data_IF_136132677825
#
_entry.id   IF_136132677825
#
_cell.length_a   1.000
_cell.length_b   1.000
_cell.length_c   1.000
_cell.angle_alpha   90.00
_cell.angle_beta   90.00
_cell.angle_gamma   90.00
#
_symmetry.space_group_name_H-M   'P 1'
#
loop_
_entity.id
_entity.type
_entity.pdbx_description
1 polymer ?
#
# COMPACT_ATOMS: atom_id res chain seq x y z
N UNK A 1 -14.33 -10.71 21.50
CA UNK A 1 -13.52 -9.82 22.84
C UNK A 1 -13.55 -8.46 22.57
N UNK A 2 -13.68 -7.79 23.73
CA UNK A 2 -13.75 -5.88 23.47
C UNK A 2 -12.22 -5.54 24.26
N UNK A 3 -11.98 -4.73 22.72
CA UNK A 3 -10.70 -3.89 23.53
C UNK A 3 -11.71 -2.42 24.00
N UNK A 4 -10.86 -2.09 25.13
CA UNK A 4 -11.33 -0.78 25.71
C UNK A 4 -10.07 -0.02 26.30
N UNK A 5 -10.84 0.86 27.00
CA UNK A 5 -9.33 2.21 26.89
C UNK A 5 -8.15 2.22 26.40
N UNK A 6 -8.76 2.92 25.02
CA UNK A 6 -8.18 3.07 24.07
C UNK A 6 -8.03 4.83 23.86
N UNK A 7 -6.81 4.74 23.28
CA UNK A 7 -7.12 6.45 22.59
C UNK A 7 -7.25 6.13 20.94
N UNK A 8 -8.54 5.86 20.36
CA UNK A 8 -8.31 4.90 18.99
C UNK A 8 -8.82 6.17 18.23
N UNK A 9 -8.30 5.93 17.20
CA UNK A 9 -9.11 6.63 15.57
C UNK A 9 -8.59 5.65 14.75
N UNK A 10 -9.58 6.16 13.68
CA UNK A 10 -9.65 5.81 11.76
C UNK A 10 -10.22 6.94 11.31
N UNK A 11 -10.25 6.68 9.89
CA UNK A 11 -10.67 7.69 8.87
C UNK A 11 -11.83 6.86 8.27
N UNK A 12 -12.59 8.04 8.00
CA UNK A 12 -13.45 7.55 6.77
C UNK A 12 -12.89 8.00 5.60
N UNK A 13 -13.82 7.46 4.43
CA UNK A 13 -13.19 7.50 3.39
C UNK A 13 -13.26 8.98 2.68
N UNK A 14 -13.75 9.38 3.30
CA UNK A 14 -13.49 11.04 2.37
C UNK A 14 -12.09 12.22 3.45
N UNK A 15 -11.40 10.91 3.91
CA UNK A 15 -10.16 11.23 5.23
C UNK A 15 -10.67 12.01 6.77
N UNK A 16 -12.08 11.63 7.01
CA UNK A 16 -12.04 12.35 8.49
C UNK A 16 -11.88 11.49 9.17
N UNK A 17 -11.01 12.10 10.38
CA UNK A 17 -11.09 11.42 11.54
C UNK A 17 -12.09 10.94 12.60
N UNK A 18 -12.47 9.90 12.97
CA UNK A 18 -13.40 9.63 14.06
C UNK A 18 -12.31 9.22 14.98
N UNK A 19 -12.19 9.65 16.55
CA UNK A 19 -12.19 8.96 17.53
C UNK A 19 -12.77 8.21 18.14
N UNK A 20 -12.51 7.23 19.01
CA UNK A 20 -13.04 6.11 19.99
C UNK A 20 -12.49 5.96 20.82
N UNK A 21 -12.97 4.94 22.06
CA UNK A 21 -12.18 4.92 23.18
C UNK A 21 -12.39 3.26 23.45
N UNK A 22 -13.12 2.12 22.89
CA UNK A 22 -13.23 0.71 22.37
C UNK A 22 -14.00 0.46 21.00
N UNK A 23 -13.99 -1.16 21.14
CA UNK A 23 -14.54 -1.94 20.15
C UNK A 23 -15.10 -3.34 20.59
N UNK A 24 -15.99 -3.97 20.15
CA UNK A 24 -16.06 -5.24 20.20
C UNK A 24 -15.48 -6.06 18.94
N UNK A 25 -14.76 -6.90 18.89
CA UNK A 25 -14.98 -8.08 18.06
C UNK A 25 -15.93 -9.05 18.22
N UNK A 26 -15.83 -9.83 17.70
CA UNK A 26 -17.00 -11.07 17.47
C UNK A 26 -16.22 -12.36 17.29
N UNK A 27 -16.52 -13.30 17.43
CA UNK A 27 -15.81 -14.47 17.20
C UNK A 27 -15.22 -15.13 15.85
N UNK A 28 -15.81 -13.78 14.40
CA UNK A 28 -15.38 -14.32 13.46
C UNK A 28 -14.58 -13.25 13.20
N UNK A 29 -13.76 -12.39 14.09
CA UNK A 29 -12.84 -11.22 14.02
C UNK A 29 -12.64 -10.16 13.36
N UNK A 30 -14.58 -9.77 13.62
CA UNK A 30 -15.22 -8.33 12.78
C UNK A 30 -15.53 -7.58 13.74
N UNK A 31 -15.51 -6.78 13.70
CA UNK A 31 -15.95 -5.56 14.32
C UNK A 31 -17.52 -5.39 14.65
N UNK A 32 -18.09 -5.74 15.48
CA UNK A 32 -19.00 -5.37 16.18
C UNK A 32 -20.03 -4.07 16.24
N UNK A 33 -19.15 -3.70 17.23
CA UNK A 33 -19.66 -1.85 17.78
C UNK A 33 -18.17 -1.52 17.87
N UNK A 34 -18.34 -0.35 17.74
CA UNK A 34 -17.44 1.08 18.26
C UNK A 34 -18.02 2.07 18.86
N UNK A 35 -17.41 2.20 20.07
CA UNK A 35 -17.77 2.85 21.28
C UNK A 35 -16.72 4.32 21.21
N UNK A 36 -17.74 5.37 21.80
CA UNK A 36 -17.37 6.63 21.77
C UNK A 36 -17.19 6.92 23.62
N UNK A 37 -16.64 7.85 23.74
CA UNK A 37 -16.69 8.25 25.01
C UNK A 37 -18.28 8.27 26.05
N UNK A 38 -18.14 8.17 26.86
CA UNK A 38 -19.58 7.70 27.52
C UNK A 38 -20.26 7.06 27.36
N UNK A 39 -20.43 5.54 25.92
CA UNK A 39 -21.19 4.86 25.51
C UNK A 39 -21.17 3.65 26.33
N UNK A 40 -21.93 2.93 26.56
CA UNK A 40 -22.42 1.57 27.69
C UNK A 40 -21.93 0.57 26.93
N UNK A 41 -20.51 -0.08 27.95
CA UNK A 41 -20.06 -1.31 27.64
C UNK A 41 -21.04 -2.35 27.18
N UNK A 42 -20.12 -3.86 26.95
CA UNK A 42 -21.37 -5.17 27.43
C UNK A 42 -21.01 -5.33 28.88
N UNK A 43 -22.16 -5.71 28.82
CA UNK A 43 -21.91 -6.34 31.02
C UNK A 43 -21.41 -7.81 30.77
N UNK A 44 -21.27 -8.80 29.58
CA UNK A 44 -20.46 -9.65 29.54
C UNK A 44 -19.75 -9.96 28.40
N UNK A 45 -18.53 -10.23 28.60
CA UNK A 45 -17.62 -10.45 27.55
C UNK A 45 -16.76 -11.90 27.82
N UNK A 46 -16.40 -12.39 26.81
CA UNK A 46 -15.07 -13.55 26.61
C UNK A 46 -13.93 -13.04 27.29
N UNK A 47 -13.31 -11.95 26.42
CA UNK A 47 -11.97 -11.45 27.38
C UNK A 47 -12.53 -9.86 27.09
N UNK A 48 -11.91 -9.34 27.73
CA UNK A 48 -11.68 -7.88 27.55
C UNK A 48 -9.84 -7.57 27.51
N UNK A 49 -9.60 -6.58 27.07
CA UNK A 49 -8.26 -6.49 26.54
C UNK A 49 -7.94 -4.73 26.94
N UNK A 50 -7.78 -4.21 28.38
CA UNK A 50 -7.43 -3.21 28.22
C UNK A 50 -6.44 -2.39 27.49
N UNK A 51 -6.26 -1.33 26.44
CA UNK A 51 -5.51 -0.35 25.94
C UNK A 51 -4.75 0.29 26.99
N UNK A 52 -5.24 0.65 28.06
CA UNK A 52 -4.12 1.39 29.03
C UNK A 52 -4.01 2.88 28.48
N UNK A 53 -4.88 3.03 27.80
CA UNK A 53 -5.09 4.85 26.70
C UNK A 53 -4.01 4.98 25.59
N UNK A 54 -3.56 3.60 25.63
CA UNK A 54 -2.28 3.57 24.34
C UNK A 54 -3.82 4.12 22.57
N UNK A 55 -2.34 4.70 22.21
CA UNK A 55 -3.20 4.60 20.91
C UNK A 55 -3.63 3.18 19.93
N UNK A 56 -4.71 3.55 19.38
CA UNK A 56 -4.70 2.44 18.21
C UNK A 56 -5.46 2.91 16.81
N UNK A 57 -4.80 2.38 16.02
CA UNK A 57 -5.32 2.60 14.63
C UNK A 57 -5.41 1.44 13.63
N UNK A 58 -6.52 1.65 12.39
CA UNK A 58 -6.22 0.74 11.40
C UNK A 58 -4.96 0.24 11.18
N UNK A 59 -4.93 -0.85 10.73
CA UNK A 59 -3.33 -1.73 10.28
C UNK A 59 -3.16 -1.05 9.16
N UNK A 60 -2.30 -0.67 8.42
CA UNK A 60 -1.66 0.00 7.17
C UNK A 60 -1.72 -1.88 5.80
N UNK A 61 -1.98 -0.96 4.88
CA UNK A 61 -2.29 -1.59 3.53
C UNK A 61 -1.42 -1.01 2.52
N UNK A 62 -0.35 -2.08 2.24
CA UNK A 62 0.59 -1.70 1.08
C UNK A 62 0.05 -1.81 -0.22
N UNK A 63 -0.08 -1.69 -1.33
CA UNK A 63 -0.58 -0.55 -2.32
C UNK A 63 -0.12 -1.57 -3.28
N UNK A 64 1.55 -1.67 -2.93
CA UNK A 64 2.27 -1.95 -3.89
C UNK A 64 3.17 -2.98 -3.08
N UNK A 65 3.80 -3.97 -3.82
CA UNK A 65 4.79 -4.89 -3.26
C UNK A 65 5.49 -5.92 -3.95
N UNK A 66 6.11 -6.71 -4.64
CA UNK A 66 6.69 -7.74 -4.62
C UNK A 66 6.95 -8.83 -2.86
N UNK A 67 5.85 -9.18 -2.43
CA UNK A 67 6.14 -9.65 -1.78
C UNK A 67 6.88 -10.74 -1.45
N UNK A 68 7.02 -11.89 -2.88
CA UNK A 68 8.21 -12.77 -2.77
C UNK A 68 9.58 -12.55 -2.48
N UNK A 69 9.71 -11.39 -3.43
CA UNK A 69 10.97 -10.71 -4.26
C UNK A 69 11.43 -10.22 -2.35
N UNK A 70 10.41 -9.37 -1.39
CA UNK A 70 10.65 -8.94 -0.72
C UNK A 70 11.23 -9.78 0.31
N UNK A 71 10.52 -11.04 0.41
CA UNK A 71 10.56 -12.80 1.32
C UNK A 71 12.02 -12.46 0.85
N UNK A 72 12.67 -13.22 -0.46
CA UNK A 72 13.57 -13.29 -0.94
C UNK A 72 14.84 -12.80 -0.03
N UNK A 73 14.46 -11.25 -0.69
CA UNK A 73 15.94 -10.07 -0.36
C UNK A 73 15.91 -10.27 1.55
N UNK A 74 15.19 -11.17 2.22
CA UNK A 74 15.55 -11.14 3.87
C UNK A 74 15.72 -12.43 4.28
N UNK A 75 16.44 -13.23 3.02
CA UNK A 75 17.14 -14.54 3.18
C UNK A 75 18.23 -14.79 2.85
N UNK A 76 18.90 -15.14 3.64
CA UNK A 76 20.68 -14.99 3.28
C UNK A 76 20.55 -16.52 2.01
N UNK A 77 21.11 -16.09 0.79
CA UNK A 77 20.71 -17.16 -0.24
C UNK A 77 22.05 -18.25 -0.39
N UNK A 78 22.04 -19.51 -0.33
CA UNK A 78 23.16 -20.05 -0.48
C UNK A 78 23.84 -20.26 -1.68
N UNK A 79 22.86 -20.32 -2.20
CA UNK A 79 22.96 -20.68 -3.82
C UNK A 79 22.39 -19.40 -4.63
N UNK A 80 22.83 -18.82 -5.53
CA UNK A 80 22.12 -17.42 -6.11
C UNK A 80 21.31 -18.10 -7.47
N UNK A 81 22.11 -19.00 -7.89
CA UNK A 81 21.29 -19.37 -9.25
C UNK A 81 20.51 -20.99 -9.51
N UNK A 82 20.18 -21.15 -7.69
CA UNK A 82 19.51 -22.30 -7.53
C UNK A 82 18.06 -21.84 -7.71
N UNK A 83 17.10 -22.50 -8.42
CA UNK A 83 15.67 -22.12 -8.66
C UNK A 83 14.80 -22.14 -7.13
N UNK A 84 14.09 -21.86 -6.65
CA UNK A 84 13.60 -21.47 -5.40
C UNK A 84 12.90 -23.19 -5.00
N UNK A 85 13.16 -23.60 -3.78
CA UNK A 85 12.36 -24.69 -3.04
C UNK A 85 10.72 -24.55 -2.94
N UNK A 86 9.92 -25.37 -2.76
CA UNK A 86 8.60 -24.66 -1.92
C UNK A 86 9.24 -24.55 -0.04
N UNK A 87 10.09 -24.88 0.33
CA UNK A 87 10.31 -24.74 1.61
C UNK A 87 10.72 -23.53 1.56
N UNK A 88 12.00 -22.87 0.46
CA UNK A 88 12.96 -21.57 0.76
C UNK A 88 11.65 -20.44 0.14
N UNK A 89 10.55 -20.59 -0.43
CA UNK A 89 9.41 -19.65 -0.42
C UNK A 89 8.29 -19.78 0.53
N UNK A 90 7.98 -20.37 1.16
CA UNK A 90 7.67 -20.53 2.49
C UNK A 90 8.80 -19.77 3.88
N UNK A 91 9.99 -20.19 4.04
CA UNK A 91 10.48 -19.35 4.75
C UNK A 91 10.51 -17.67 3.81
N UNK A 92 10.58 -17.51 3.02
CA UNK A 92 10.66 -16.21 2.56
C UNK A 92 9.51 -15.54 2.74
N UNK A 93 8.08 -16.09 2.31
CA UNK A 93 7.10 -15.72 2.96
C UNK A 93 6.56 -15.22 4.47
N UNK A 94 7.25 -16.55 5.46
CA UNK A 94 7.41 -16.30 7.08
C UNK A 94 8.16 -15.12 7.37
N UNK A 95 9.17 -14.43 6.39
CA UNK A 95 9.71 -13.77 6.89
C UNK A 95 9.59 -12.67 6.50
N UNK A 96 8.58 -12.15 4.97
CA UNK A 96 7.93 -11.26 4.61
C UNK A 96 6.92 -10.67 5.40
N UNK A 97 6.33 -11.84 6.11
CA UNK A 97 5.40 -11.67 7.57
C UNK A 97 5.66 -10.70 7.99
N UNK A 98 6.52 -11.73 8.45
CA UNK A 98 7.26 -10.82 9.85
C UNK A 98 7.89 -9.40 10.00
N UNK A 99 8.57 -9.12 8.66
CA UNK A 99 9.34 -7.77 8.74
C UNK A 99 7.72 -6.90 8.66
N UNK A 100 6.86 -6.97 7.84
CA UNK A 100 5.74 -6.16 7.58
C UNK A 100 5.18 -6.06 9.18
N UNK A 101 4.37 -7.15 9.48
CA UNK A 101 3.84 -7.34 11.01
C UNK A 101 4.35 -5.76 11.68
N UNK A 102 5.91 -6.21 11.78
CA UNK A 102 6.88 -5.59 13.13
C UNK A 102 6.38 -4.18 12.09
N UNK A 103 5.96 -3.78 11.51
CA UNK A 103 5.93 -2.04 10.62
C UNK A 103 4.48 -1.44 10.88
N UNK A 104 3.52 -2.90 11.45
CA UNK A 104 2.28 -2.61 11.04
C UNK A 104 1.47 -2.81 9.81
N UNK A 105 1.95 -3.13 9.31
CA UNK A 105 0.84 -3.39 7.80
C UNK A 105 0.44 -5.00 7.63
N UNK A 106 -0.62 -4.82 7.64
CA UNK A 106 -1.30 -6.34 7.69
C UNK A 106 -2.17 -6.49 6.48
N UNK A 107 -2.00 -5.54 5.78
CA UNK A 107 -2.31 -6.67 4.55
C UNK A 107 -1.72 -5.26 2.88
N UNK A 108 -1.64 -6.24 2.32
CA UNK A 108 -0.61 -6.22 0.58
C UNK A 108 -1.85 -6.06 -0.26
N UNK A 109 -0.73 -5.36 -1.63
CA UNK A 109 -1.20 -5.74 -2.85
C UNK A 109 -0.25 -6.22 -3.47
N UNK A 110 0.10 -7.64 -3.56
CA UNK A 110 1.37 -8.41 -4.41
C UNK A 110 0.90 -8.33 -5.99
N UNK A 111 2.21 -7.25 -6.05
CA UNK A 111 2.12 -7.31 -7.65
C UNK A 111 3.14 -7.74 -8.31
N UNK A 112 2.55 -8.95 -9.24
CA UNK A 112 2.92 -9.79 -10.26
C UNK A 112 3.56 -11.02 -9.17
N UNK A 113 2.41 -11.69 -8.95
CA UNK A 113 1.98 -13.30 -8.45
C UNK A 113 2.20 -14.08 -9.57
N UNK A 114 2.94 -14.52 -9.17
CA UNK A 114 3.63 -16.08 -10.35
C UNK A 114 2.55 -17.42 -9.69
N UNK A 115 2.16 -18.48 -10.47
CA UNK A 115 1.73 -19.69 -9.73
C UNK A 115 2.27 -20.44 -8.91
N UNK A 116 3.71 -20.38 -8.54
CA UNK A 116 4.57 -20.60 -7.72
C UNK A 116 4.17 -19.94 -5.76
N UNK A 117 3.99 -18.45 -6.47
CA UNK A 117 3.74 -17.69 -5.63
C UNK A 117 2.17 -17.76 -4.87
N UNK A 118 1.54 -17.88 -5.82
CA UNK A 118 0.24 -18.63 -5.48
C UNK A 118 -0.14 -19.35 -4.61
N UNK A 119 0.61 -20.84 -5.32
CA UNK A 119 0.35 -22.20 -4.61
C UNK A 119 1.07 -22.12 -3.01
N UNK A 120 2.37 -20.94 -2.76
CA UNK A 120 3.14 -20.45 -1.73
C UNK A 120 1.99 -20.30 -0.39
N UNK A 121 1.08 -19.17 -1.12
CA UNK A 121 -0.29 -18.62 -0.38
C UNK A 121 -1.04 -19.69 0.05
N UNK A 122 -1.17 -20.20 -0.81
CA UNK A 122 -2.83 -20.86 -0.53
C UNK A 122 -2.22 -22.22 0.58
N UNK A 123 -0.82 -22.84 0.32
CA UNK A 123 -0.25 -23.42 1.44
C UNK A 123 -0.30 -23.17 2.61
N UNK A 124 -0.08 -21.47 3.07
CA UNK A 124 0.37 -20.72 3.99
C UNK A 124 -0.87 -20.98 4.72
N UNK A 125 -2.00 -20.51 3.86
CA UNK A 125 -3.46 -20.21 4.45
C UNK A 125 -3.87 -21.66 4.91
N UNK A 126 -4.05 -22.91 4.07
CA UNK A 126 -4.47 -24.34 4.49
C UNK A 126 -3.48 -24.35 5.81
N UNK A 127 -2.34 -24.16 6.37
CA UNK A 127 -1.63 -24.40 7.25
C UNK A 127 -1.96 -23.37 8.79
N UNK A 128 -2.91 -22.50 8.08
CA UNK A 128 -3.19 -21.19 9.11
C UNK A 128 -1.64 -20.27 9.46
N UNK A 129 -0.98 -20.60 8.73
CA UNK A 129 0.19 -19.52 8.69
C UNK A 129 0.30 -18.38 7.62
N UNK A 130 -0.52 -18.21 6.94
CA UNK A 130 -0.98 -16.64 5.82
C UNK A 130 -0.90 -15.49 7.53
N UNK A 131 -0.94 -15.04 7.96
CA UNK A 131 -0.47 -13.60 8.78
C UNK A 131 -1.10 -12.76 8.40
N UNK A 132 -0.80 -12.22 7.01
CA UNK A 132 -1.33 -10.92 6.90
C UNK A 132 -2.76 -10.86 5.38
N UNK A 133 -2.88 -10.05 4.84
CA UNK A 133 -3.86 -10.54 3.83
C UNK A 133 -2.92 -9.90 2.81
N UNK A 134 -3.45 -10.75 1.24
CA UNK A 134 -2.78 -10.73 0.42
C UNK A 134 -3.83 -10.60 -0.88
N UNK A 135 -3.69 -9.61 -1.33
CA UNK A 135 -4.73 -8.78 -2.32
C UNK A 135 -3.58 -9.43 -4.07
N UNK A 136 -4.07 -10.76 -4.52
CA UNK A 136 -2.73 -11.04 -5.36
C UNK A 136 -3.11 -10.14 -6.77
N UNK A 137 -2.30 -9.77 -7.54
CA UNK A 137 -2.09 -9.29 -8.85
C UNK A 137 -1.37 -10.44 -9.79
N UNK A 138 -1.85 -10.79 -10.59
CA UNK A 138 -1.08 -12.34 -11.41
C UNK A 138 -0.20 -11.62 -12.49
N UNK A 139 0.93 -12.10 -12.75
CA UNK A 139 1.99 -11.60 -13.13
C UNK A 139 1.74 -12.26 -14.77
N UNK A 140 1.00 -11.11 -15.55
CA UNK A 140 0.37 -11.60 -16.58
C UNK A 140 -0.79 -11.94 -16.90
N UNK A 141 -1.49 -12.05 -18.46
CA UNK A 141 -2.80 -13.08 -18.41
C UNK A 141 -3.05 -14.31 -18.33
N UNK A 142 -2.09 -15.04 -18.86
CA UNK A 142 -2.15 -16.34 -18.62
C UNK A 142 -2.00 -17.35 -17.32
N UNK A 143 -0.85 -16.28 -16.61
CA UNK A 143 -1.14 -16.57 -14.69
C UNK A 143 -2.45 -16.31 -14.15
N UNK A 144 -3.19 -15.38 -14.75
CA UNK A 144 -4.33 -15.23 -14.15
C UNK A 144 -5.38 -15.70 -14.29
N UNK A 145 -5.12 -16.05 -15.75
CA UNK A 145 -6.36 -17.34 -16.13
C UNK A 145 -6.06 -18.79 -15.65
N UNK A 146 -4.89 -18.80 -15.14
CA UNK A 146 -4.59 -20.36 -14.56
C UNK A 146 -4.97 -20.22 -13.21
N UNK A 147 -4.54 -19.05 -12.32
CA UNK A 147 -4.82 -19.18 -10.75
C UNK A 147 -6.55 -19.23 -11.08
N UNK A 148 -7.43 -17.93 -11.67
CA UNK A 148 -8.39 -17.33 -11.18
C UNK A 148 -9.37 -18.63 -12.24
N UNK A 149 -9.00 -18.96 -13.33
CA UNK A 149 -10.02 -18.95 -13.69
C UNK A 149 -11.18 -18.52 -14.59
N UNK A 150 -12.30 -17.93 -14.45
CA UNK A 150 -13.27 -17.80 -15.23
C UNK A 150 -13.89 -15.94 -14.24
N UNK A 151 -13.03 -15.41 -13.28
CA UNK A 151 -12.89 -14.35 -12.80
C UNK A 151 -12.20 -14.40 -11.02
N UNK A 152 -12.20 -12.96 -10.78
CA UNK A 152 -11.28 -13.31 -9.63
C UNK A 152 -11.73 -14.20 -8.37
N UNK A 153 -10.92 -14.84 -7.64
CA UNK A 153 -10.67 -15.94 -7.19
C UNK A 153 -12.18 -15.15 -5.62
N UNK A 154 -13.04 -15.88 -4.83
CA UNK A 154 -13.48 -15.54 -3.58
C UNK A 154 -12.14 -15.15 -2.48
N UNK A 155 -12.49 -14.31 -1.92
CA UNK A 155 -11.83 -13.77 -0.81
C UNK A 155 -11.63 -15.89 0.40
N UNK A 156 -10.48 -16.21 0.36
CA UNK A 156 -10.14 -17.37 1.22
C UNK A 156 -9.23 -17.12 2.77
N UNK A 157 -9.29 -17.58 3.41
CA UNK A 157 -8.78 -17.88 4.89
C UNK A 157 -8.67 -16.68 5.72
N UNK A 158 -10.80 -16.46 5.88
CA UNK A 158 -11.32 -15.41 6.58
C UNK A 158 -10.39 -13.83 6.15
N UNK A 159 -10.66 -13.98 4.72
CA UNK A 159 -10.16 -12.59 4.10
C UNK A 159 -8.99 -12.43 3.93
N UNK A 160 -8.13 -13.27 3.96
CA UNK A 160 -6.98 -13.57 3.86
C UNK A 160 -5.86 -13.12 2.31
N UNK A 161 -6.66 -13.85 1.77
CA UNK A 161 -5.92 -14.02 0.11
C UNK A 161 -7.01 -13.94 -0.67
N UNK A 162 -6.79 -12.97 -2.05
CA UNK A 162 -7.62 -13.52 -2.95
C UNK A 162 -6.96 -12.95 -4.41
N UNK A 163 -7.29 -13.34 -5.75
CA UNK A 163 -6.73 -12.71 -6.89
C UNK A 163 -7.52 -12.34 -7.18
N UNK A 164 -7.18 -10.47 -7.48
CA UNK A 164 -7.85 -9.79 -7.58
C UNK A 164 -7.74 -9.21 -9.14
N UNK A 165 -6.44 -9.40 -9.60
CA UNK A 165 -5.82 -8.97 -11.13
C UNK A 165 -5.17 -9.32 -12.09
N UNK A 166 -4.65 -8.53 -13.09
CA UNK A 166 -3.53 -8.75 -13.43
C UNK A 166 -2.65 -7.52 -13.29
N UNK A 167 -1.01 -7.97 -13.03
CA UNK A 167 -0.44 -6.65 -13.72
C UNK A 167 0.42 -6.91 -14.71
N UNK A 168 0.71 -6.21 -15.40
CA UNK A 168 0.78 -4.77 -17.05
C UNK A 168 1.76 -4.51 -16.89
N UNK A 169 3.16 -4.58 -17.67
CA UNK A 169 4.45 -3.51 -17.60
C UNK A 169 4.29 -2.74 -18.54
N UNK A 170 3.70 -1.42 -19.20
CA UNK A 170 4.05 -0.87 -19.77
C UNK A 170 5.48 -0.12 -20.16
N UNK A 171 5.90 0.64 -19.57
CA UNK A 171 7.25 0.89 -19.57
C UNK A 171 8.47 1.20 -17.82
N UNK A 172 9.53 2.05 -18.11
CA UNK A 172 10.10 1.88 -16.82
C UNK A 172 10.45 3.14 -16.25
N UNK A 173 11.32 3.26 -15.43
CA UNK A 173 11.22 4.94 -14.48
C UNK A 173 12.08 5.81 -15.36
N UNK A 174 11.50 7.05 -14.74
CA UNK A 174 12.39 8.31 -15.39
C UNK A 174 13.84 8.20 -14.82
N UNK A 175 14.02 7.97 -13.98
CA UNK A 175 15.14 7.87 -13.26
C UNK A 175 15.98 7.05 -14.15
N UNK A 176 15.57 5.92 -14.74
CA UNK A 176 16.60 5.10 -15.43
C UNK A 176 16.19 5.35 -16.94
N UNK A 177 16.03 6.24 -17.75
CA UNK A 177 15.57 7.25 -18.49
C UNK A 177 14.90 5.52 -19.46
N UNK A 178 13.72 5.27 -19.24
CA UNK A 178 12.83 3.89 -19.71
C UNK A 178 11.63 4.22 -19.61
N UNK A 179 11.08 5.36 -18.99
CA UNK A 179 9.63 5.71 -18.61
C UNK A 179 9.49 6.20 -20.43
N UNK A 180 7.83 6.20 -20.87
CA UNK A 180 7.32 6.99 -21.71
C UNK A 180 7.33 7.98 -22.22
N UNK A 181 7.64 9.11 -22.71
CA UNK A 181 8.12 10.44 -22.59
C UNK A 181 7.44 10.95 -23.54
N UNK A 182 6.23 12.19 -23.75
CA UNK A 182 5.56 12.62 -24.78
C UNK A 182 6.88 14.32 -25.61
N UNK A 183 7.70 14.14 -24.54
CA UNK A 183 8.95 14.76 -25.15
C UNK A 183 9.69 14.22 -24.53
N UNK A 184 11.19 14.28 -25.55
CA UNK A 184 12.52 13.62 -25.38
C UNK A 184 12.96 14.05 -24.00
N UNK A 185 13.61 13.10 -23.23
CA UNK A 185 14.55 13.36 -22.12
C UNK A 185 15.33 14.53 -22.13
N UNK A 186 15.82 15.68 -21.55
CA UNK A 186 16.37 16.95 -21.81
C UNK A 186 17.35 16.51 -21.79
N UNK A 187 17.89 15.37 -20.87
CA UNK A 187 19.62 15.16 -20.38
C UNK A 187 20.21 13.99 -21.36
N UNK A 188 19.38 13.50 -22.63
CA UNK A 188 19.03 12.25 -22.82
C UNK A 188 18.41 12.19 -24.23
N UNK A 189 18.38 13.38 -25.64
CA UNK A 189 16.94 13.36 -26.53
C UNK A 189 17.18 12.72 -27.36
N UNK A 190 18.70 11.92 -27.11
CA UNK A 190 18.37 10.87 -28.51
C UNK A 190 17.87 9.11 -27.54
N UNK A 191 17.46 9.83 -26.81
CA UNK A 191 17.03 8.16 -25.66
C UNK A 191 15.85 7.82 -26.40
N UNK A 192 15.58 7.43 -26.86
CA UNK A 192 13.93 6.69 -27.02
C UNK A 192 13.21 5.19 -26.78
N UNK A 193 13.09 5.18 -25.69
CA UNK A 193 12.49 3.83 -25.43
C UNK A 193 11.20 3.07 -25.46
N UNK A 194 10.99 2.43 -26.27
CA UNK A 194 10.15 1.63 -26.87
C UNK A 194 8.98 1.10 -25.50
N UNK A 195 7.76 1.21 -25.80
CA UNK A 195 6.64 0.73 -25.18
C UNK A 195 7.24 -0.77 -24.61
N UNK A 196 6.51 -1.84 -23.89
CA UNK A 196 7.03 -3.13 -24.00
C UNK A 196 5.53 -3.74 -24.19
N UNK A 197 4.64 -2.62 -24.23
CA UNK A 197 3.26 -3.60 -25.23
C UNK A 197 3.07 -2.23 -25.93
N UNK A 198 2.64 -2.37 -27.25
CA UNK A 198 1.93 -1.55 -28.14
C UNK A 198 0.79 -1.17 -27.88
N UNK A 199 -0.11 -0.29 -28.53
CA UNK A 199 -1.60 0.38 -28.00
C UNK A 199 -2.54 -1.13 -27.79
N UNK A 200 -2.37 -1.60 -29.24
CA UNK A 200 -3.39 -2.63 -29.52
C UNK A 200 -3.33 -4.08 -28.51
N UNK A 201 -1.69 -4.33 -27.97
CA UNK A 201 -1.51 -5.27 -27.09
C UNK A 201 -2.12 -5.09 -25.38
N UNK A 202 -2.09 -3.71 -25.44
CA UNK A 202 -2.36 -3.23 -24.39
C UNK A 202 -3.75 -3.34 -23.94
N UNK A 203 -4.15 -2.43 -25.07
CA UNK A 203 -5.77 -2.75 -24.84
C UNK A 203 -6.87 -4.20 -25.12
N UNK A 204 -6.32 -5.02 -25.53
CA UNK A 204 -6.32 -6.58 -25.90
C UNK A 204 -6.26 -7.22 -24.28
N UNK A 205 -5.03 -7.03 -23.85
CA UNK A 205 -4.78 -7.39 -22.11
C UNK A 205 -5.76 -6.68 -21.06
N UNK A 206 -5.71 -5.73 -21.91
CA UNK A 206 -6.63 -4.89 -20.55
C UNK A 206 -8.05 -5.51 -20.65
N UNK A 207 -8.75 -5.12 -22.42
CA UNK A 207 -10.46 -6.04 -22.21
C UNK A 207 -10.32 -7.22 -21.88
N UNK A 208 -9.45 -7.99 -22.06
CA UNK A 208 -9.54 -9.59 -21.51
C UNK A 208 -9.69 -9.94 -19.81
N UNK A 209 -9.07 -9.07 -19.54
CA UNK A 209 -8.95 -8.97 -17.69
C UNK A 209 -10.21 -8.53 -17.44
N UNK A 210 -10.83 -7.36 -18.11
CA UNK A 210 -11.94 -6.58 -17.91
C UNK A 210 -13.06 -7.68 -17.91
N UNK A 211 -13.01 -8.29 -19.31
CA UNK A 211 -14.23 -9.57 -19.28
C UNK A 211 -14.60 -10.17 -18.32
N UNK A 212 -13.50 -10.76 -17.69
CA UNK A 212 -13.81 -11.90 -16.60
C UNK A 212 -13.56 -11.17 -15.24
N UNK A 213 -14.26 -9.66 -15.31
CA UNK A 213 -13.75 -8.53 -14.32
C UNK A 213 -12.92 -8.87 -13.28
N UNK A 214 -11.59 -9.40 -13.72
CA UNK A 214 -10.34 -9.06 -13.27
C UNK A 214 -9.87 -7.59 -13.24
N UNK A 215 -9.32 -7.27 -12.20
CA UNK A 215 -8.93 -5.07 -12.21
C UNK A 215 -7.30 -5.37 -13.42
N UNK A 216 -7.31 -4.80 -13.90
CA UNK A 216 -5.87 -4.73 -14.47
C UNK A 216 -5.21 -3.59 -13.77
N UNK A 217 -3.88 -3.94 -13.43
CA UNK A 217 -2.63 -2.88 -12.93
C UNK A 217 -1.32 -2.80 -13.81
N UNK A 218 -1.43 -1.40 -14.32
CA UNK A 218 -0.48 -0.98 -15.17
C UNK A 218 0.48 -0.31 -15.00
N UNK A 219 1.93 -0.78 -14.80
CA UNK A 219 3.13 -0.41 -14.50
C UNK A 219 3.19 0.93 -15.58
N UNK A 220 2.58 2.38 -15.43
CA UNK A 220 2.91 3.58 -15.88
C UNK A 220 3.41 4.31 -15.34
N UNK A 221 4.78 4.83 -15.93
CA UNK A 221 5.27 5.85 -14.94
C UNK A 221 5.80 7.23 -15.72
N UNK A 222 5.41 6.93 -17.45
CA UNK A 222 5.61 8.58 -17.76
C UNK A 222 4.53 8.96 -18.09
N UNK A 223 4.32 10.58 -18.83
CA UNK A 223 3.44 11.32 -19.13
C UNK A 223 2.39 10.84 -20.27
N UNK A 224 3.30 10.09 -21.59
CA UNK A 224 3.13 8.97 -22.38
C UNK A 224 2.35 7.66 -22.40
N UNK A 225 3.31 6.89 -21.53
CA UNK A 225 2.15 6.06 -20.70
C UNK A 225 1.33 5.82 -20.17
N UNK A 226 0.83 7.00 -19.19
CA UNK A 226 -0.32 7.27 -19.02
C UNK A 226 -1.21 7.78 -19.94
N UNK A 227 -0.80 8.37 -21.08
CA UNK A 227 -1.76 8.83 -21.68
C UNK A 227 -2.33 7.68 -22.83
N UNK A 228 -1.33 6.88 -22.98
CA UNK A 228 -1.68 5.78 -23.58
C UNK A 228 -2.76 4.72 -22.92
N UNK A 229 -2.67 4.14 -21.20
CA UNK A 229 -3.20 3.77 -20.42
C UNK A 229 -5.01 4.60 -20.28
N UNK A 230 -4.70 6.14 -20.40
CA UNK A 230 -6.35 6.71 -20.53
C UNK A 230 -6.49 6.34 -21.84
N UNK A 231 -6.39 6.28 -22.78
CA UNK A 231 -6.52 6.08 -24.07
C UNK A 231 -7.36 4.42 -24.16
N UNK A 232 -6.93 3.41 -23.68
CA UNK A 232 -7.47 2.06 -23.65
C UNK A 232 -8.87 2.73 -22.93
N UNK A 233 -8.68 3.04 -21.69
CA UNK A 233 -9.71 3.37 -20.34
C UNK A 233 -10.84 3.86 -21.08
N UNK A 234 -10.68 4.77 -21.81
CA UNK A 234 -11.77 5.96 -22.73
C UNK A 234 -12.45 5.02 -23.30
N UNK A 235 -11.67 3.85 -24.28
CA UNK A 235 -12.30 2.68 -25.24
C UNK A 235 -13.55 1.90 -24.60
N UNK A 236 -12.58 1.18 -23.47
CA UNK A 236 -12.72 0.40 -22.62
C UNK A 236 -13.99 0.12 -21.81
N UNK A 237 -13.51 1.27 -21.23
CA UNK A 237 -15.48 1.65 -20.76
C UNK A 237 -16.61 1.86 -21.30
N UNK A 238 -16.44 2.47 -22.36
CA UNK A 238 -18.32 1.76 -23.17
C UNK A 238 -18.47 0.28 -23.51
N UNK A 239 -17.88 -0.65 -23.39
CA UNK A 239 -17.78 -1.68 -23.29
C UNK A 239 -17.93 -2.11 -21.92
N UNK A 240 -16.86 -2.17 -20.62
CA UNK A 240 -17.38 -2.42 -19.65
C UNK A 240 -17.25 -1.49 -18.66
N UNK A 241 -18.37 -1.61 -18.27
CA UNK A 241 -19.26 -0.50 -17.34
C UNK A 241 -18.90 -0.72 -16.03
N UNK A 242 -19.23 0.36 -15.35
CA UNK A 242 -19.18 0.08 -13.43
C UNK A 242 -18.05 0.23 -12.89
N UNK A 243 -18.29 -0.12 -12.00
CA UNK A 243 -16.67 0.14 -11.08
C UNK A 243 -15.73 -0.69 -11.10
N UNK A 244 -14.43 -0.19 -12.17
CA UNK A 244 -13.46 -1.13 -12.84
C UNK A 244 -12.28 -0.80 -12.21
N UNK A 245 -11.95 0.51 -11.51
CA UNK A 245 -11.00 1.04 -10.53
C UNK A 245 -10.07 0.36 -11.49
N UNK A 246 -9.52 1.08 -12.37
CA UNK A 246 -8.61 0.64 -13.48
C UNK A 246 -7.76 1.50 -12.74
N UNK A 247 -6.12 0.63 -12.69
CA UNK A 247 -4.98 1.06 -12.08
C UNK A 247 -3.82 1.53 -12.39
N UNK A 248 -3.40 2.51 -12.30
CA UNK A 248 -1.54 2.67 -12.59
C UNK A 248 -0.84 2.67 -11.74
N UNK A 249 0.18 2.07 -11.72
CA UNK A 249 1.04 1.81 -10.88
C UNK A 249 2.33 2.42 -11.21
N UNK A 250 3.19 2.86 -9.79
CA UNK A 250 4.45 3.90 -10.12
C UNK A 250 4.13 5.35 -11.04
N UNK A 251 3.38 5.80 -11.01
CA UNK A 251 3.16 7.20 -11.64
C UNK A 251 4.36 8.14 -11.41
N UNK A 252 5.18 8.24 -11.97
CA UNK A 252 6.41 9.51 -11.70
C UNK A 252 5.82 10.81 -12.87
N UNK A 253 5.03 11.03 -13.69
CA UNK A 253 5.00 12.18 -14.67
C UNK A 253 3.17 12.25 -15.15
N UNK A 254 3.02 13.00 -14.86
CA UNK A 254 1.36 13.10 -15.71
C UNK A 254 1.08 14.80 -16.18
N UNK A 255 1.37 14.83 -17.45
CA UNK A 255 1.00 15.66 -18.44
C UNK A 255 -0.39 16.78 -17.76
N UNK A 256 -0.35 18.01 -18.12
CA UNK A 256 -1.39 18.95 -17.43
C UNK A 256 -2.69 18.50 -18.05
N UNK A 257 -2.47 17.98 -19.46
CA UNK A 257 -3.66 18.31 -20.18
C UNK A 257 -4.60 16.17 -19.67
N UNK A 258 -3.57 15.58 -19.45
CA UNK A 258 -4.39 14.53 -18.93
C UNK A 258 -4.98 14.51 -17.33
N UNK A 259 -4.79 15.46 -16.64
CA UNK A 259 -5.21 15.27 -15.60
C UNK A 259 -6.81 15.09 -15.39
N UNK A 260 -7.74 15.91 -16.43
CA UNK A 260 -8.95 15.64 -16.21
C UNK A 260 -9.59 14.29 -16.39
N UNK A 261 -8.85 13.65 -17.79
CA UNK A 261 -9.00 12.17 -17.73
C UNK A 261 -8.42 11.63 -17.05
N UNK A 262 -7.80 11.49 -16.15
CA UNK A 262 -7.47 10.67 -15.25
C UNK A 262 -8.53 10.50 -14.23
N UNK A 263 -8.81 11.82 -13.63
CA UNK A 263 -10.24 11.91 -13.06
C UNK A 263 -10.81 11.33 -13.06
N UNK A 264 -11.74 11.57 -14.34
CA UNK A 264 -12.77 11.45 -14.80
C UNK A 264 -12.88 9.60 -15.42
N UNK A 265 -11.53 9.17 -15.64
CA UNK A 265 -11.29 8.05 -15.34
C UNK A 265 -12.08 6.79 -14.52
N UNK A 266 -12.20 7.44 -13.15
CA UNK A 266 -12.13 6.79 -11.84
C UNK A 266 -10.98 6.05 -12.00
N UNK A 267 -9.47 5.75 -12.28
CA UNK A 267 -8.85 5.23 -12.01
C UNK A 267 -7.80 5.65 -10.82
N UNK A 268 -7.15 4.15 -10.20
CA UNK A 268 -6.59 4.54 -8.85
C UNK A 268 -5.08 4.58 -9.43
N UNK A 269 -4.29 5.95 -9.07
CA UNK A 269 -2.96 5.97 -8.48
C UNK A 269 -1.99 5.49 -7.36
N UNK A 270 -1.59 4.60 -8.45
CA UNK A 270 -0.30 3.92 -7.03
C UNK A 270 0.75 5.24 -6.96
N UNK A 271 1.52 5.03 -5.74
CA UNK A 271 2.78 6.12 -5.73
C UNK A 271 3.44 5.81 -4.57
N UNK A 272 5.01 5.71 -5.08
CA UNK A 272 5.47 5.07 -3.65
C UNK A 272 6.51 6.04 -3.15
N UNK A 273 5.80 7.07 -1.86
CA UNK A 273 6.67 8.33 -1.27
C UNK A 273 7.54 8.44 -0.87
N UNK A 274 8.10 7.25 -0.38
CA UNK A 274 9.52 6.75 0.33
C UNK A 274 10.57 6.49 -1.12
N UNK A 275 10.16 6.65 -2.12
CA UNK A 275 11.33 6.33 -3.36
C UNK A 275 11.42 7.90 -4.02
N UNK A 276 10.64 8.85 -3.45
CA UNK A 276 10.51 10.50 -3.95
C UNK A 276 12.17 11.27 -3.54
N UNK A 277 12.23 10.38 -2.65
CA UNK A 277 14.09 11.42 -2.06
C UNK A 277 15.43 11.10 -3.10
N UNK A 278 15.21 9.63 -3.75
CA UNK A 278 15.85 9.06 -4.64
C UNK A 278 15.90 9.92 -6.26
N UNK A 279 14.53 9.87 -6.70
CA UNK A 279 13.69 10.05 -7.61
C UNK A 279 13.99 11.72 -7.31
N UNK A 280 13.65 12.44 -6.79
CA UNK A 280 13.97 14.05 -6.96
C UNK A 280 15.04 14.38 -7.36
N UNK A 281 16.39 13.93 -7.13
CA UNK A 281 17.52 14.50 -7.65
C UNK A 281 17.52 13.99 -9.22
N UNK A 282 17.04 13.65 -9.77
CA UNK A 282 17.41 13.20 -10.92
C UNK A 282 15.85 13.60 -12.47
N UNK A 283 15.19 13.95 -11.26
CA UNK A 283 13.79 14.62 -11.97
C UNK A 283 14.01 15.62 -13.25
N UNK A 284 14.54 16.50 -12.56
CA UNK A 284 14.40 17.92 -13.52
C UNK A 284 15.48 17.93 -14.46
N UNK A 285 16.52 17.23 -13.75
CA UNK A 285 17.34 16.90 -15.41
C UNK A 285 16.97 15.94 -16.57
N UNK A 286 15.84 15.05 -16.48
CA UNK A 286 15.48 14.02 -16.72
C UNK A 286 14.29 15.04 -17.77
N UNK A 287 13.45 15.65 -17.13
CA UNK A 287 12.26 16.27 -17.77
C UNK A 287 12.22 17.63 -17.96
N UNK A 288 13.24 18.33 -17.52
CA UNK A 288 13.66 19.85 -17.81
C UNK A 288 12.34 20.47 -16.47
N UNK A 289 12.87 21.69 -16.71
CA UNK A 289 12.42 22.71 -15.30
C UNK A 289 10.48 23.18 -15.92
N UNK A 290 10.49 22.36 -17.80
CA UNK A 290 9.18 23.12 -17.59
C UNK A 290 8.38 22.45 -17.69
N UNK A 291 8.58 20.64 -17.16
CA UNK A 291 7.84 19.70 -17.14
C UNK A 291 7.83 19.27 -15.46
N UNK A 292 9.27 19.26 -14.99
CA UNK A 292 9.02 18.63 -13.77
C UNK A 292 8.10 19.04 -12.54
N UNK A 293 6.97 20.33 -13.27
CA UNK A 293 5.99 20.60 -12.30
C UNK A 293 4.55 19.57 -12.43
N UNK A 294 5.48 18.88 -13.46
CA UNK A 294 4.33 17.41 -13.39
C UNK A 294 3.96 16.26 -13.22
N UNK A 295 5.81 16.37 -12.52
CA UNK A 295 6.43 14.51 -12.19
C UNK A 295 6.12 14.88 -10.23
N UNK A 296 5.82 13.70 -10.01
CA UNK A 296 5.31 13.70 -8.59
C UNK A 296 4.35 14.48 -8.10
N UNK A 297 3.30 15.02 -8.66
CA UNK A 297 2.38 16.18 -8.44
C UNK A 297 1.09 15.70 -7.78
N UNK A 298 1.27 15.22 -6.84
CA UNK A 298 0.69 13.80 -5.61
C UNK A 298 -0.70 15.23 -5.59
N UNK A 299 -0.28 16.04 -5.01
CA UNK A 299 -1.55 16.73 -4.71
C UNK A 299 -2.57 17.30 -5.80
N UNK A 300 -1.69 17.62 -6.92
CA UNK A 300 -2.78 18.01 -8.12
C UNK A 300 -3.28 17.13 -8.57
N UNK A 301 -2.88 15.79 -8.00
CA UNK A 301 -3.37 14.19 -9.10
C UNK A 301 -4.69 14.36 -8.13
N UNK A 302 -4.87 14.48 -6.74
CA UNK A 302 -5.69 14.19 -5.70
C UNK A 302 -6.57 15.69 -6.21
N UNK A 303 -6.15 16.63 -5.98
CA UNK A 303 -6.91 17.69 -6.25
C UNK A 303 -7.70 17.51 -7.50
N UNK A 304 -7.26 17.04 -8.21
CA UNK A 304 -8.21 16.90 -9.82
C UNK A 304 -8.62 15.86 -9.90
N UNK A 305 -8.79 14.62 -8.83
CA UNK A 305 -10.22 13.66 -8.52
C UNK A 305 -9.55 12.17 -8.24
N UNK A 306 -8.51 12.31 -8.75
CA UNK A 306 -7.27 11.45 -9.14
C UNK A 306 -7.50 10.51 -7.03
N UNK A 307 -7.75 9.23 -6.97
CA UNK A 307 -7.77 8.39 -6.21
C UNK A 307 -6.26 7.63 -5.90
N UNK A 308 -5.71 8.10 -4.63
CA UNK A 308 -4.07 7.69 -4.73
C UNK A 308 -4.22 6.40 -3.57
N UNK A 309 -3.23 5.76 -3.57
CA UNK A 309 -3.09 4.73 -3.03
C UNK A 309 -1.39 4.22 -2.62
N UNK A 310 -0.79 4.31 -1.94
CA UNK A 310 0.77 4.38 -1.01
C UNK A 310 0.92 2.63 -1.45
N UNK A 311 2.43 2.78 -2.18
CA UNK A 311 2.64 1.13 -2.30
C UNK A 311 3.93 1.73 -1.67
N UNK A 312 4.78 0.57 -1.26
CA UNK A 312 6.31 0.31 -0.86
C UNK A 312 7.56 0.39 -2.39
N UNK A 313 6.67 -0.07 -3.04
CA UNK A 313 7.42 -0.98 -4.08
C UNK A 313 8.82 -2.02 -3.89
N UNK A 314 8.60 -2.43 -2.25
CA UNK A 314 9.69 -3.26 -1.78
C UNK A 314 9.44 -4.32 -2.97
N UNK A 315 10.79 -5.24 -2.74
CA UNK A 315 12.43 -4.95 -2.09
C UNK A 315 12.76 -3.64 -2.79
N UNK A 316 12.27 -2.94 -3.49
CA UNK A 316 12.91 -1.71 -4.28
C UNK A 316 13.43 -0.30 -3.44
N UNK A 317 12.78 -0.32 -1.93
CA UNK A 317 12.66 0.52 -1.16
C UNK A 317 11.89 -0.16 -0.24
N UNK A 318 12.34 0.23 1.37
CA UNK A 318 11.64 -0.93 2.47
C UNK A 318 10.09 -0.70 2.74
N UNK A 319 9.42 -1.13 3.23
CA UNK A 319 8.04 -1.05 3.59
C UNK A 319 7.84 -0.66 4.73
N UNK A 320 8.10 1.07 4.48
CA UNK A 320 7.58 1.65 5.93
C UNK A 320 6.54 2.63 5.87
N UNK A 321 5.65 2.33 6.55
CA UNK A 321 4.41 3.30 6.03
C UNK A 321 4.60 4.75 7.20
N UNK A 322 5.62 5.03 8.00
CA UNK A 322 5.31 6.19 8.51
C UNK A 322 6.28 6.85 7.83
N UNK A 323 6.91 6.48 7.57
CA UNK A 323 8.17 7.36 6.49
C UNK A 323 7.79 7.77 5.47
N UNK A 324 6.49 6.85 4.61
CA UNK A 324 5.85 7.22 3.72
C UNK A 324 4.75 8.32 3.85
N UNK A 325 4.24 8.22 4.79
CA UNK A 325 3.14 9.59 5.34
C UNK A 325 4.17 10.51 5.76
N UNK A 326 5.32 10.25 6.42
CA UNK A 326 6.68 11.93 6.87
C UNK A 326 6.71 12.34 5.38
N UNK A 327 7.29 11.31 4.31
CA UNK A 327 7.66 11.64 3.00
C UNK A 327 6.51 12.58 2.30
N UNK A 328 5.44 12.16 2.01
CA UNK A 328 4.15 12.74 1.27
C UNK A 328 3.50 13.97 2.11
N UNK A 329 3.42 14.09 3.67
CA UNK A 329 3.47 15.63 3.92
C UNK A 329 4.35 16.56 3.96
N UNK A 330 5.77 16.24 4.23
CA UNK A 330 7.07 17.20 4.06
C UNK A 330 7.68 17.44 2.42
N UNK A 331 7.29 16.35 1.94
CA UNK A 331 8.18 16.27 0.37
C UNK A 331 9.82 16.66 0.66
N UNK A 332 10.13 15.47 1.80
CA UNK A 332 12.01 16.05 2.43
C UNK A 332 12.18 14.45 2.43
N UNK A 333 13.50 14.32 3.09
CA UNK A 333 13.94 13.05 3.68
C UNK A 333 14.26 13.42 4.94
N UNK A 334 14.41 12.02 5.36
CA UNK A 334 14.94 11.98 7.05
C UNK A 334 15.77 13.27 7.32
N UNK A 335 16.76 13.56 6.55
CA UNK A 335 17.28 14.57 7.13
C UNK A 335 16.69 16.14 6.61
N UNK A 336 15.79 16.32 6.81
CA UNK A 336 14.72 17.25 6.02
C UNK A 336 15.25 17.94 5.00
N UNK A 337 15.70 17.20 3.87
CA UNK A 337 15.98 18.49 3.18
C UNK A 337 15.66 17.49 1.91
N UNK A 338 15.47 18.31 0.56
CA UNK A 338 15.73 20.22 0.83
C UNK A 338 14.70 20.55 1.58
N UNK A 339 15.67 21.44 2.38
CA UNK A 339 14.91 22.29 2.93
C UNK A 339 13.55 23.29 2.86
N UNK A 340 12.69 22.98 3.35
CA UNK A 340 10.95 22.98 3.03
C UNK A 340 10.18 22.42 2.24
N UNK A 341 11.06 21.15 1.60
CA UNK A 341 10.40 20.22 0.67
C UNK A 341 10.81 20.40 -0.72
N UNK A 342 10.80 18.95 -0.94
CA UNK A 342 10.70 19.71 -2.74
C UNK A 342 9.40 19.86 -3.66
N UNK A 343 9.63 20.95 -4.27
CA UNK A 343 7.74 21.07 -4.89
C UNK A 343 7.05 21.30 -3.64
N UNK A 344 7.26 21.76 -2.75
CA UNK A 344 6.16 22.15 -1.51
C UNK A 344 4.71 21.91 -1.80
N UNK A 345 4.53 22.89 -2.83
CA UNK A 345 2.86 22.78 -2.91
C UNK A 345 2.43 21.56 -3.58
N UNK A 346 2.89 20.40 -3.89
CA UNK A 346 2.76 19.10 -3.51
C UNK A 346 2.22 18.45 -2.96
N UNK A 347 2.55 19.08 -1.69
CA UNK A 347 2.46 18.45 -0.06
C UNK A 347 0.70 17.69 0.12
N UNK A 348 0.90 16.32 0.24
CA UNK A 348 -0.76 15.69 1.13
C UNK A 348 -0.81 16.32 2.37
N UNK A 349 -1.92 16.58 2.31
CA UNK A 349 -2.79 16.57 4.41
C UNK A 349 -2.05 14.82 4.72
N UNK A 350 -2.43 15.28 5.96
CA UNK A 350 -1.83 14.21 6.99
C UNK A 350 -2.93 13.34 6.87
N UNK A 351 -3.97 13.73 6.47
CA UNK A 351 -5.10 12.52 6.84
C UNK A 351 -5.32 12.07 4.97
N UNK A 352 -4.84 12.65 4.33
CA UNK A 352 -4.84 11.71 2.85
C UNK A 352 -4.11 11.01 2.63
N UNK A 353 -2.90 11.34 2.96
CA UNK A 353 -1.66 10.26 3.73
C UNK A 353 -1.97 9.18 4.30
N UNK A 354 -3.09 9.04 5.37
CA UNK A 354 -3.17 8.05 6.36
C UNK A 354 -4.02 7.22 5.34
N UNK A 355 -5.39 7.86 4.90
CA UNK A 355 -6.36 7.12 3.84
C UNK A 355 -5.83 6.38 2.61
N UNK A 356 -4.54 7.07 2.00
CA UNK A 356 -3.79 6.22 1.31
C UNK A 356 -2.86 4.72 1.15
N UNK A 357 -2.88 4.49 2.98
CA UNK A 357 -2.18 3.60 3.29
C UNK A 357 -3.23 3.19 4.04
N UNK A 358 -3.98 3.15 4.11
CA UNK A 358 -5.35 2.13 4.85
C UNK A 358 -6.84 1.88 3.81
N UNK A 359 -7.51 3.13 4.29
CA UNK A 359 -9.03 2.50 3.72
C UNK A 359 -9.09 2.56 1.90
N UNK A 360 -7.91 3.67 1.72
CA UNK A 360 -7.85 4.22 -0.04
C UNK A 360 -6.82 2.75 -0.72
N UNK A 361 -6.33 2.39 0.59
CA UNK A 361 -5.48 1.15 -0.09
C UNK A 361 -6.45 -0.31 -0.57
N UNK A 362 -7.18 0.20 0.60
CA UNK A 362 -8.14 -1.03 0.94
C UNK A 362 -8.96 -1.25 -0.81
N UNK A 363 -9.25 0.19 -0.94
CA UNK A 363 -10.67 0.12 -1.47
C UNK A 363 -9.84 -0.33 -2.84
N UNK A 364 -8.77 0.46 -3.27
CA UNK A 364 -8.12 0.71 -4.40
C UNK A 364 -7.91 -1.02 -5.02
N UNK A 365 -7.56 -1.97 -4.06
CA UNK A 365 -7.96 -3.63 -4.46
C UNK A 365 -9.38 -4.25 -4.10
N UNK A 366 -10.65 -3.78 -3.90
CA UNK A 366 -11.68 -4.09 -3.48
C UNK A 366 -11.73 -4.45 -2.36
N UNK A 367 -11.49 -4.19 -1.61
CA UNK A 367 -11.30 -4.70 0.02
C UNK A 367 -12.14 -3.55 0.73
N UNK A 368 -12.63 -2.43 0.90
CA UNK A 368 -13.25 -1.74 1.27
C UNK A 368 -14.93 -2.70 1.57
N UNK A 369 -14.87 -2.24 2.93
CA UNK A 369 -15.80 -3.21 3.84
C UNK A 369 -15.22 -3.79 4.61
N UNK A 370 -14.11 -4.60 3.92
CA UNK A 370 -13.56 -5.64 4.65
C UNK A 370 -12.49 -5.61 6.00
N UNK A 371 -11.12 -4.84 5.42
CA UNK A 371 -10.41 -4.01 5.98
C UNK A 371 -10.14 -2.84 6.00
N UNK A 372 -8.91 -1.91 6.17
CA UNK A 372 -8.41 -0.80 6.26
C UNK A 372 -9.07 0.52 7.31
N UNK A 373 -10.63 -0.11 7.86
CA UNK A 373 -10.61 1.28 8.85
C UNK A 373 -10.77 0.34 9.76
N UNK A 374 -10.96 1.11 10.88
CA UNK A 374 -12.49 0.45 12.40
C UNK A 374 -12.98 0.77 12.71
N UNK A 375 -14.56 -0.10 11.76
CA UNK A 375 -15.67 0.13 11.81
C UNK A 375 -16.84 -1.26 11.68
N UNK A 376 -17.53 -1.21 12.10
CA UNK A 376 -18.76 -2.12 12.22
C UNK A 376 -18.69 -2.99 10.59
N UNK A 377 -18.42 -4.38 11.29
CA UNK A 377 -18.66 -4.96 9.80
C UNK A 377 -17.06 -5.50 9.58
N UNK A 378 -16.24 -4.53 9.63
CA UNK A 378 -14.84 -4.79 8.81
C UNK A 378 -13.78 -5.68 10.07
N UNK A 379 -13.03 -6.39 9.58
CA UNK A 379 -11.94 -7.40 10.09
C UNK A 379 -11.35 -6.22 11.72
N UNK A 380 -10.90 -6.34 12.36
CA UNK A 380 -10.59 -5.76 13.55
C UNK A 380 -8.78 -6.04 13.15
N UNK A 381 -8.09 -5.74 12.45
CA UNK A 381 -7.05 -5.15 11.76
C UNK A 381 -6.41 -3.84 12.60
N UNK A 382 -6.06 -4.05 13.68
CA UNK A 382 -5.54 -3.10 14.38
C UNK A 382 -4.00 -2.55 14.62
N UNK A 383 -3.39 -1.95 14.89
CA UNK A 383 -2.55 -1.65 15.76
C UNK A 383 -2.23 -0.49 17.38
N UNK A 384 -1.41 -1.18 18.08
CA UNK A 384 -1.03 -0.11 19.16
C UNK A 384 -0.04 0.67 18.96
N UNK A 385 0.06 1.58 19.46
CA UNK A 385 1.53 2.46 18.94
C UNK A 385 2.08 3.49 20.01
N UNK A 386 2.84 3.70 20.18
CA UNK A 386 3.79 4.25 21.17
C UNK A 386 3.85 6.04 21.35
N UNK A 387 2.86 6.52 20.00
CA UNK A 387 2.36 7.79 20.22
C UNK A 387 1.43 7.83 19.29
N UNK A 388 0.34 9.44 19.19
CA UNK A 388 -0.50 9.91 17.98
C UNK A 388 0.19 10.04 16.70
N UNK A 389 0.32 9.58 15.36
CA UNK A 389 1.41 9.85 14.83
C UNK A 389 0.13 10.87 13.93
N UNK A 390 -1.11 11.13 14.39
CA UNK A 390 -1.78 12.39 13.70
C UNK A 390 -1.66 13.85 14.56
N UNK A 391 -0.76 13.85 15.57
CA UNK A 391 -0.15 14.78 16.27
C UNK A 391 1.38 14.77 16.38
N UNK A 392 2.01 13.90 16.14
CA UNK A 392 3.36 13.95 15.69
C UNK A 392 4.00 14.53 14.80
N UNK A 393 5.16 15.51 15.18
CA UNK A 393 5.69 16.05 14.41
C UNK A 393 6.41 15.01 13.11
N UNK A 394 7.09 15.35 11.93
CA UNK A 394 7.45 14.79 11.19
C UNK A 394 8.78 13.35 11.06
N UNK A 395 9.55 14.33 12.32
CA UNK A 395 10.27 13.38 13.23
C UNK A 395 10.45 12.18 14.12
N UNK A 396 9.02 12.64 14.62
CA UNK A 396 8.51 12.15 15.72
C UNK A 396 7.44 10.84 14.36
N UNK A 397 7.10 11.32 13.93
CA UNK A 397 6.17 10.43 12.91
C UNK A 397 7.17 9.23 11.97
N UNK A 398 7.88 9.39 11.82
CA UNK A 398 9.28 8.49 11.43
C UNK A 398 9.83 7.83 12.82
N UNK A 399 9.68 8.35 13.82
CA UNK A 399 10.16 7.36 14.70
C UNK A 399 9.24 6.76 15.76
N UNK A 400 7.78 6.68 14.94
CA UNK A 400 6.76 6.07 15.67
C UNK A 400 7.23 4.42 15.97
N UNK A 401 6.16 3.84 17.06
CA UNK A 401 6.93 2.41 17.04
C UNK A 401 5.46 1.58 17.23
N UNK A 402 5.92 0.89 16.56
CA UNK A 402 4.29 -0.34 16.63
C UNK A 402 4.77 -1.43 17.77
N UNK A 403 3.50 -1.09 18.63
CA UNK A 403 3.86 -2.29 20.43
C UNK A 403 3.23 -3.58 19.54
N UNK A 404 2.19 -3.10 19.07
CA UNK A 404 1.87 -4.74 18.83
C UNK A 404 0.35 -4.54 17.08
N UNK A 405 0.51 -5.74 16.59
CA UNK A 405 0.18 -5.65 15.34
C UNK A 405 -1.16 -7.01 15.52
N UNK A 406 -2.50 -6.63 15.02
CA UNK A 406 -3.66 -7.79 15.76
C UNK A 406 -3.97 -7.32 13.77
N UNK A 407 -4.52 -9.04 13.78
CA UNK A 407 -5.30 -9.15 12.30
C UNK A 407 -6.45 -10.53 12.67
N UNK A 408 -7.68 -9.47 12.08
CA UNK A 408 -8.85 -11.02 12.39
C UNK A 408 -9.24 -10.44 14.09
N UNK A 409 -8.79 -9.61 14.94
CA UNK A 409 -8.87 -9.74 16.23
C UNK A 409 -7.61 -10.64 17.03
N UNK A 410 -6.83 -11.38 16.01
CA UNK A 410 -5.47 -11.85 16.86
C UNK A 410 -4.26 -11.33 16.86
N UNK A 411 -3.38 -11.13 17.88
CA UNK A 411 -2.27 -10.62 17.87
C UNK A 411 -1.16 -11.39 17.01
N UNK A 412 -0.43 -10.95 16.19
CA UNK A 412 -0.10 -11.64 15.48
C UNK A 412 2.01 -11.09 15.23
N UNK A 413 1.92 -9.92 15.82
CA UNK A 413 3.43 -9.10 16.73
C UNK A 413 3.08 -8.07 17.78
N UNK A 414 4.13 -8.79 18.74
CA UNK A 414 4.21 -7.45 20.06
C UNK A 414 5.98 -7.03 19.52
N UNK A 415 6.03 -5.96 19.90
CA UNK A 415 7.34 -5.68 20.26
C UNK A 415 8.28 -6.02 21.52
N UNK A 416 9.23 -6.60 21.19
CA UNK A 416 10.10 -6.85 22.66
C UNK A 416 9.64 -5.24 23.10
N UNK A 417 9.72 -5.87 24.96
CA UNK A 417 9.88 -4.60 25.65
C UNK A 417 11.37 -3.86 25.47
N UNK A 418 11.77 -2.54 25.64
CA UNK A 418 12.92 -2.17 25.74
C UNK A 418 13.54 -2.33 26.90
N UNK A 419 14.84 -2.96 27.26
CA UNK A 419 15.14 -3.47 28.64
C UNK A 419 15.00 -2.07 29.37
N UNK A 420 14.44 -2.33 30.62
CA UNK A 420 14.33 -1.22 31.62
C UNK A 420 16.36 -0.59 31.63
N UNK A 421 16.20 0.87 31.31
CA UNK A 421 17.46 1.20 31.90
C UNK A 421 17.75 1.34 33.56
N UNK A 422 18.87 0.76 33.63
CA UNK A 422 19.21 0.85 34.88
C UNK A 422 18.71 2.06 36.27
N UNK A 423 17.92 1.56 36.82
CA UNK A 423 17.97 2.38 37.74
C UNK A 423 19.00 3.40 38.12
N UNK A 424 18.80 4.63 38.37
CA UNK A 424 20.55 5.53 38.43
C UNK A 424 20.75 5.14 39.53
N UNK A 425 22.18 4.64 39.66
CA UNK A 425 22.38 3.95 41.49
C UNK A 425 22.71 5.67 41.88
N UNK A 426 21.86 4.85 43.10
CA UNK A 426 21.65 6.32 44.31
C UNK A 426 23.10 6.29 44.37
N UNK A 427 23.22 7.63 44.99
CA UNK A 427 24.72 8.07 45.18
C UNK A 427 24.23 7.95 46.72
N UNK A 428 25.08 6.69 47.10
CA UNK A 428 25.45 6.17 48.91
C UNK A 428 26.03 8.10 49.69
N UNK A 429 25.46 8.83 49.54
CA UNK A 429 25.78 10.00 50.35
C UNK A 429 27.15 9.26 51.72
N UNK A 430 27.85 9.82 51.38
CA UNK A 430 28.92 10.03 52.91
C UNK A 430 29.18 11.57 52.99
#
# INVERSE_FOLDING_TARGET
VLVDNVDGFTLDAEGKVQRFTGFLIGDDGRIEQVFQRGDKRPGKVDYALNGKGRVVMPGFVDADIDLMGFGFSLVESTSPNAQPRPEDRDLALAKAQQALLQRGVTAVTDMGTTIENWQTYRRAGDLGALSIRVMAYAEGVDAMILIGGPGPTPWLYDDKLRLNGVRLILDGTVAKQDALLKAPYTDAPQKKPAPRLSDTQLRNLMSRAAMDNFQPAIAAHGDRATAMVLDAVDELAQTYRGDRRWRLEGVELVDQPDLARLAASGAVVEIAPTRLEGNRQVAESRVGPARVAGAYAWKSWGDAGARLAFGSAAPLSPPDPFAAIAAAITRADAQEQPFGGWQPQERLTREAAFVALTAGAAWAGFADGRFGRLAQGQRADFLFLDRDPLLANPAELRATRVLETWVGGRQVYRAKEAPTPPAPNGETGR
#
